data_IF_775000783164
#
_entry.id   IF_775000783164
#
_cell.length_a   1.000
_cell.length_b   1.000
_cell.length_c   1.000
_cell.angle_alpha   90.00
_cell.angle_beta   90.00
_cell.angle_gamma   90.00
#
_symmetry.space_group_name_H-M   'P 1'
#
loop_
_entity.id
_entity.type
_entity.pdbx_description
1 polymer ?
#
# COMPACT_ATOMS: atom_id res chain seq x y z
N UNK A 1 -16.34 9.35 -7.08
CA UNK A 1 -15.90 8.14 -6.01
C UNK A 1 -14.35 7.89 -6.82
N UNK A 2 -13.61 7.94 -5.66
CA UNK A 2 -11.73 7.46 -6.00
C UNK A 2 -12.68 5.78 -5.81
N UNK A 3 -11.96 4.82 -6.08
CA UNK A 3 -12.05 3.41 -6.10
C UNK A 3 -10.72 3.02 -5.21
N UNK A 4 -10.96 2.50 -3.97
CA UNK A 4 -9.80 1.89 -3.57
C UNK A 4 -9.50 0.59 -3.31
N UNK A 5 -8.28 0.51 -3.40
CA UNK A 5 -7.81 -1.04 -3.66
C UNK A 5 -6.87 -1.40 -2.51
N UNK A 6 -6.99 -2.99 -1.85
CA UNK A 6 -5.87 -3.37 -1.22
C UNK A 6 -4.69 -4.23 -1.99
N UNK A 7 -3.74 -3.88 -1.50
CA UNK A 7 -1.95 -4.26 -2.34
C UNK A 7 -1.32 -5.20 -1.48
N UNK A 8 -1.52 -6.72 -1.76
CA UNK A 8 -1.16 -7.65 -0.65
C UNK A 8 0.88 -7.48 -1.39
N UNK A 9 1.35 -7.69 -0.65
CA UNK A 9 3.02 -7.72 -1.09
C UNK A 9 3.75 -6.26 -1.85
N UNK A 10 3.14 -5.19 -1.71
CA UNK A 10 3.22 -4.18 -2.03
C UNK A 10 4.32 -3.63 -2.30
N UNK A 11 5.44 -4.20 -0.94
CA UNK A 11 6.54 -3.50 -1.09
C UNK A 11 7.43 -3.79 -2.16
N UNK A 12 7.27 -5.16 -2.97
CA UNK A 12 8.21 -4.87 -4.21
C UNK A 12 7.44 -5.65 -5.15
N UNK A 13 8.21 -5.57 -6.39
CA UNK A 13 7.55 -6.33 -7.43
C UNK A 13 6.35 -5.93 -8.19
N UNK A 14 5.86 -7.25 -8.29
CA UNK A 14 4.04 -6.59 -9.28
C UNK A 14 3.22 -5.40 -8.19
N UNK A 15 2.92 -6.13 -7.26
CA UNK A 15 2.31 -5.08 -6.03
C UNK A 15 2.97 -3.83 -5.78
N UNK A 16 3.83 -3.12 -5.95
CA UNK A 16 4.81 -2.16 -5.95
C UNK A 16 3.97 -1.31 -7.35
N UNK A 17 4.82 -1.85 -8.56
CA UNK A 17 4.07 -1.06 -9.95
C UNK A 17 2.59 -1.17 -10.02
N UNK A 18 1.80 -2.08 -9.46
CA UNK A 18 0.14 -1.67 -9.40
C UNK A 18 -0.28 -0.51 -8.97
N UNK A 19 0.56 -0.66 -7.51
CA UNK A 19 0.28 0.53 -6.84
C UNK A 19 0.28 1.52 -7.06
N UNK A 20 1.50 2.16 -7.88
CA UNK A 20 1.63 3.63 -8.88
C UNK A 20 1.16 3.29 -9.62
N UNK A 21 0.63 2.74 -10.35
CA UNK A 21 -0.13 2.76 -11.61
C UNK A 21 -1.76 3.03 -11.15
N UNK A 22 -2.39 2.63 -9.94
CA UNK A 22 -3.18 3.06 -9.39
C UNK A 22 -3.13 4.42 -8.69
N UNK A 23 -2.46 4.68 -7.90
CA UNK A 23 -2.45 6.36 -7.57
C UNK A 23 -1.98 7.36 -8.48
N UNK A 24 -1.19 6.56 -9.72
CA UNK A 24 -1.12 7.57 -10.76
C UNK A 24 -2.72 8.07 -12.23
N UNK A 25 -3.71 6.66 -11.53
CA UNK A 25 -5.01 7.35 -12.26
C UNK A 25 -5.97 7.94 -11.11
N UNK A 26 -5.27 8.35 -9.84
CA UNK A 26 -5.86 9.40 -8.74
C UNK A 26 -7.09 8.21 -7.71
N UNK A 27 -6.67 6.60 -7.77
CA UNK A 27 -7.24 6.36 -6.57
C UNK A 27 -6.32 5.95 -5.46
N UNK A 28 -7.45 5.79 -4.54
CA UNK A 28 -6.83 5.39 -2.99
C UNK A 28 -6.41 3.98 -2.85
N UNK A 29 -5.23 4.00 -1.71
CA UNK A 29 -5.11 2.81 -1.63
C UNK A 29 -4.53 2.28 -0.18
N UNK A 30 -4.78 0.75 0.23
CA UNK A 30 -4.35 0.43 1.04
C UNK A 30 -3.32 -0.86 0.60
N UNK A 31 -2.37 -0.09 1.32
CA UNK A 31 -0.47 -1.15 0.74
C UNK A 31 -0.38 -1.78 2.18
N UNK A 32 -0.06 -3.43 1.89
CA UNK A 32 0.12 -4.41 3.21
C UNK A 32 2.10 -5.47 2.64
N UNK A 33 2.34 -4.81 3.68
CA UNK A 33 3.62 -6.26 2.98
C UNK A 33 4.53 -6.37 4.73
N UNK A 34 5.37 -7.23 4.28
CA UNK A 34 6.15 -7.37 6.02
C UNK A 34 7.11 -6.80 6.08
N UNK A 35 7.94 -6.18 5.25
CA UNK A 35 8.92 -5.45 5.47
C UNK A 35 8.62 -3.63 5.75
N UNK A 36 8.29 -3.12 6.84
CA UNK A 36 7.90 -1.58 7.02
C UNK A 36 8.48 -1.01 6.30
N UNK A 37 9.79 -0.92 6.12
CA UNK A 37 10.60 0.47 5.60
C UNK A 37 10.51 0.78 4.13
N UNK A 38 10.51 -0.50 3.46
CA UNK A 38 9.78 -0.74 1.88
C UNK A 38 8.55 -0.03 1.72
N UNK A 39 7.55 -0.23 2.57
CA UNK A 39 6.60 -0.21 3.07
C UNK A 39 6.19 1.72 3.11
N UNK A 40 6.88 1.90 3.69
CA UNK A 40 7.12 3.61 3.95
C UNK A 40 7.74 4.24 3.09
N UNK A 41 8.95 3.68 2.42
CA UNK A 41 9.23 4.53 0.86
C UNK A 41 8.48 4.46 0.31
N UNK A 42 7.22 3.30 -0.18
CA UNK A 42 6.32 3.43 -1.02
C UNK A 42 5.42 4.29 -0.69
N UNK A 43 4.97 4.47 0.31
CA UNK A 43 3.42 5.38 1.07
C UNK A 43 4.23 6.83 0.62
N UNK A 44 5.41 6.67 1.28
CA UNK A 44 5.89 8.72 0.78
C UNK A 44 5.96 9.23 -0.25
N UNK A 45 6.63 7.70 -1.59
CA UNK A 45 6.56 8.10 -2.81
C UNK A 45 5.42 8.14 -3.13
N UNK A 46 4.06 7.57 -3.02
CA UNK A 46 2.91 7.65 -3.92
C UNK A 46 2.23 9.15 -3.52
N UNK A 47 2.55 9.66 -2.00
CA UNK A 47 1.71 10.42 -1.20
C UNK A 47 2.39 11.50 -1.81
N UNK A 48 3.76 11.87 -2.13
CA UNK A 48 4.85 12.87 -2.73
C UNK A 48 3.96 13.15 -3.88
N UNK A 49 3.53 12.51 -4.81
CA UNK A 49 3.92 12.27 -6.17
C UNK A 49 2.11 12.67 -6.90
N UNK A 50 1.38 12.00 -5.93
CA UNK A 50 -0.24 11.93 -6.50
C UNK A 50 -1.27 12.22 -4.87
N UNK A 51 -2.12 13.25 -5.78
CA UNK A 51 -3.20 13.88 -4.70
C UNK A 51 -4.22 12.39 -3.93
N UNK A 52 -3.65 11.27 -4.24
CA UNK A 52 -4.29 9.92 -3.48
C UNK A 52 -3.99 9.89 -2.17
N UNK A 53 -5.00 9.39 -1.44
CA UNK A 53 -4.72 8.33 -0.03
C UNK A 53 -4.34 7.72 0.23
N UNK A 54 -2.98 7.17 0.60
CA UNK A 54 -2.46 5.67 1.03
C UNK A 54 -2.29 5.82 2.63
N UNK A 55 -3.15 4.38 2.78
CA UNK A 55 -2.68 3.73 4.22
C UNK A 55 -1.91 3.04 4.11
N UNK A 56 -0.23 2.64 4.58
CA UNK A 56 0.06 1.59 4.85
C UNK A 56 0.31 0.70 5.97
N UNK A 57 0.34 -0.73 6.42
CA UNK A 57 0.25 -1.53 7.06
C UNK A 57 1.37 -2.51 6.90
N UNK A 58 2.28 -2.68 7.92
CA UNK A 58 3.24 -3.99 7.61
C UNK A 58 3.04 -4.51 8.87
N UNK A 59 2.46 -6.36 8.88
CA UNK A 59 2.91 -7.09 9.66
C UNK A 59 3.16 -7.93 9.52
N UNK A 60 4.14 -8.71 10.48
CA UNK A 60 4.43 -9.98 10.17
C UNK A 60 3.94 -11.32 10.45
N UNK A 61 2.37 -11.25 9.68
CA UNK A 61 1.74 -12.86 9.96
C UNK A 61 1.64 -13.38 8.43
N UNK A 62 1.37 -14.15 8.68
CA UNK A 62 0.69 -15.02 7.13
C UNK A 62 -0.87 -14.58 6.94
N UNK A 63 -0.32 -13.79 6.24
CA UNK A 63 -1.79 -12.75 6.16
C UNK A 63 -3.15 -13.68 5.85
N UNK A 64 -3.12 -15.24 5.74
CA UNK A 64 -4.27 -16.21 5.33
C UNK A 64 -4.81 -16.23 7.52
N UNK A 65 -4.20 -15.32 8.22
CA UNK A 65 -4.83 -15.13 9.74
C UNK A 65 -5.17 -13.46 9.59
N UNK A 66 -6.15 -13.46 10.13
CA UNK A 66 -6.61 -11.74 10.74
C UNK A 66 -5.90 -10.87 11.21
N UNK A 67 -5.81 -9.58 10.69
CA UNK A 67 -4.98 -8.59 11.18
C UNK A 67 -5.68 -7.72 12.30
N UNK A 68 -5.50 -8.03 13.46
CA UNK A 68 -5.16 -6.29 14.03
C UNK A 68 -4.27 -5.32 13.91
N UNK A 69 -4.84 -4.38 12.83
CA UNK A 69 -3.79 -3.06 12.77
C UNK A 69 -3.68 -2.27 14.05
N UNK A 70 -2.61 -1.73 13.99
CA UNK A 70 -2.22 -0.19 14.74
C UNK A 70 -2.69 1.31 13.85
N UNK A 71 -3.56 1.80 14.78
CA UNK A 71 -3.93 2.90 14.45
C UNK A 71 -2.87 4.18 14.36
#
# INVERSE_FOLDING_TARGET
MSKTILITGASTGIGKELARIHAEKGGDLVIVARSQDKLQQLKNELESKHISKCDGYSKRSDLARSAQGDL
#
